data_IF_263415523777
#
_entry.id   IF_263415523777
#
_cell.length_a   1.000
_cell.length_b   1.000
_cell.length_c   1.000
_cell.angle_alpha   90.00
_cell.angle_beta   90.00
_cell.angle_gamma   90.00
#
_symmetry.space_group_name_H-M   'P 1'
#
loop_
_entity.id
_entity.type
_entity.pdbx_description
1 polymer ?
2 non-polymer ?
3 water ?
#
# COMPACT_ATOMS: atom_id res chain seq x y z
N UNK A 1 40.67 -72.18 31.21
CA UNK A 1 40.81 -72.45 32.63
C UNK A 1 39.65 -71.83 33.41
N UNK A 2 39.41 -72.35 34.62
CA UNK A 2 38.41 -71.75 35.50
C UNK A 2 38.70 -70.28 35.74
N UNK A 3 39.97 -69.95 36.02
CA UNK A 3 40.32 -68.56 36.27
C UNK A 3 40.05 -67.68 35.05
N UNK A 4 40.37 -68.18 33.85
CA UNK A 4 40.10 -67.41 32.65
C UNK A 4 38.61 -67.26 32.43
N UNK A 5 37.82 -68.26 32.85
CA UNK A 5 36.36 -68.12 32.78
C UNK A 5 35.91 -66.95 33.64
N UNK A 6 36.46 -66.86 34.85
CA UNK A 6 36.10 -65.75 35.75
C UNK A 6 36.51 -64.42 35.13
N UNK A 7 37.75 -64.32 34.67
CA UNK A 7 38.25 -63.03 34.20
C UNK A 7 37.48 -62.56 32.96
N UNK A 8 37.34 -63.43 31.95
CA UNK A 8 36.56 -63.08 30.77
C UNK A 8 35.11 -62.81 31.13
N UNK A 9 34.57 -63.52 32.13
CA UNK A 9 33.20 -63.26 32.53
C UNK A 9 33.03 -61.85 33.08
N UNK A 10 33.99 -61.42 33.91
CA UNK A 10 33.94 -60.06 34.42
C UNK A 10 34.03 -59.03 33.30
N UNK A 11 34.89 -59.28 32.31
CA UNK A 11 34.93 -58.38 31.16
C UNK A 11 33.56 -58.34 30.46
N UNK A 12 32.93 -59.50 30.27
CA UNK A 12 31.65 -59.54 29.58
C UNK A 12 30.60 -58.72 30.30
N UNK A 13 30.50 -58.86 31.62
CA UNK A 13 29.45 -58.11 32.33
C UNK A 13 29.72 -56.62 32.25
N UNK A 14 31.00 -56.21 32.27
CA UNK A 14 31.28 -54.79 32.11
C UNK A 14 30.85 -54.28 30.74
N UNK A 15 31.14 -55.04 29.67
CA UNK A 15 30.74 -54.63 28.34
C UNK A 15 29.22 -54.53 28.20
N UNK A 16 28.49 -55.52 28.72
CA UNK A 16 27.04 -55.46 28.69
C UNK A 16 26.54 -54.20 29.38
N UNK A 17 27.12 -53.85 30.53
CA UNK A 17 26.66 -52.66 31.26
C UNK A 17 26.93 -51.39 30.44
N UNK A 18 28.14 -51.27 29.89
CA UNK A 18 28.48 -50.07 29.12
C UNK A 18 27.62 -49.95 27.85
N UNK A 19 27.33 -51.07 27.21
CA UNK A 19 26.44 -51.02 26.05
C UNK A 19 25.05 -50.55 26.49
N UNK A 20 24.55 -51.07 27.60
CA UNK A 20 23.24 -50.66 28.09
C UNK A 20 23.19 -49.14 28.31
N UNK A 21 24.26 -48.58 28.89
CA UNK A 21 24.27 -47.14 29.15
C UNK A 21 24.35 -46.34 27.85
N UNK A 22 25.21 -46.77 26.92
CA UNK A 22 25.34 -46.07 25.65
C UNK A 22 24.03 -46.10 24.87
N UNK A 23 23.36 -47.26 24.82
CA UNK A 23 22.11 -47.35 24.09
C UNK A 23 21.01 -46.54 24.77
N UNK A 24 21.05 -46.43 26.10
CA UNK A 24 20.15 -45.52 26.80
C UNK A 24 20.34 -44.09 26.33
N UNK A 25 21.58 -43.58 26.43
CA UNK A 25 21.89 -42.25 25.92
C UNK A 25 21.43 -42.09 24.47
N UNK A 26 21.72 -43.07 23.63
CA UNK A 26 21.41 -42.96 22.21
C UNK A 26 19.90 -42.87 21.98
N UNK A 27 19.11 -43.64 22.74
CA UNK A 27 17.66 -43.54 22.62
C UNK A 27 17.17 -42.15 23.03
N UNK A 28 17.72 -41.61 24.13
CA UNK A 28 17.34 -40.25 24.52
C UNK A 28 17.59 -39.26 23.40
N UNK A 29 18.80 -39.30 22.83
CA UNK A 29 19.12 -38.44 21.69
C UNK A 29 18.11 -38.59 20.57
N UNK A 30 17.76 -39.83 20.25
CA UNK A 30 16.82 -40.09 19.14
C UNK A 30 15.45 -39.50 19.45
N UNK A 31 15.04 -39.53 20.72
CA UNK A 31 13.76 -38.94 21.10
C UNK A 31 13.80 -37.42 20.94
N UNK A 32 14.85 -36.78 21.46
CA UNK A 32 14.97 -35.33 21.33
C UNK A 32 14.94 -34.90 19.87
N UNK A 33 15.73 -35.57 19.02
CA UNK A 33 15.71 -35.24 17.60
C UNK A 33 14.31 -35.48 17.01
N UNK A 34 13.61 -36.50 17.50
CA UNK A 34 12.25 -36.76 17.07
C UNK A 34 11.26 -35.69 17.49
N UNK A 35 11.62 -34.86 18.47
CA UNK A 35 10.80 -33.69 18.76
C UNK A 35 11.19 -32.48 17.92
N UNK A 36 12.50 -32.31 17.71
CA UNK A 36 12.98 -31.20 16.88
C UNK A 36 12.41 -31.30 15.47
N UNK A 37 12.50 -32.47 14.84
CA UNK A 37 12.03 -32.57 13.46
C UNK A 37 10.54 -32.24 13.36
N UNK A 38 9.75 -32.64 14.36
CA UNK A 38 8.34 -32.26 14.39
C UNK A 38 8.18 -30.75 14.46
N UNK A 39 8.91 -30.11 15.40
CA UNK A 39 8.87 -28.65 15.48
C UNK A 39 9.22 -28.00 14.15
N UNK A 40 10.19 -28.57 13.42
CA UNK A 40 10.57 -28.00 12.13
C UNK A 40 9.47 -28.20 11.09
N UNK A 41 8.71 -29.29 11.18
CA UNK A 41 7.58 -29.47 10.28
C UNK A 41 6.54 -28.38 10.51
N UNK A 42 6.12 -28.22 11.77
CA UNK A 42 5.14 -27.19 12.14
C UNK A 42 5.62 -25.81 11.68
N UNK A 43 6.83 -25.44 12.12
CA UNK A 43 7.37 -24.12 11.81
C UNK A 43 7.50 -23.90 10.31
N UNK A 44 7.88 -24.93 9.55
CA UNK A 44 8.07 -24.71 8.12
C UNK A 44 6.73 -24.50 7.41
N UNK A 45 5.67 -25.17 7.87
CA UNK A 45 4.35 -24.87 7.30
C UNK A 45 3.91 -23.45 7.60
N UNK A 46 4.04 -23.03 8.88
CA UNK A 46 3.69 -21.66 9.25
C UNK A 46 4.52 -20.64 8.47
N UNK A 47 5.80 -20.92 8.28
CA UNK A 47 6.67 -20.02 7.53
C UNK A 47 6.18 -19.87 6.09
N UNK A 48 5.88 -20.99 5.44
CA UNK A 48 5.33 -20.92 4.09
C UNK A 48 4.09 -20.03 4.05
N UNK A 49 3.17 -20.24 5.00
CA UNK A 49 1.98 -19.39 5.07
C UNK A 49 2.34 -17.92 5.18
N UNK A 50 3.25 -17.59 6.11
CA UNK A 50 3.51 -16.19 6.42
C UNK A 50 4.20 -15.48 5.26
N UNK A 51 5.11 -16.15 4.55
CA UNK A 51 5.71 -15.47 3.39
C UNK A 51 4.67 -15.31 2.28
N UNK A 52 3.71 -16.25 2.19
CA UNK A 52 2.60 -16.05 1.25
C UNK A 52 1.82 -14.78 1.59
N UNK A 53 1.31 -14.72 2.83
CA UNK A 53 0.57 -13.55 3.28
C UNK A 53 1.37 -12.26 3.07
N UNK A 54 2.69 -12.31 3.31
CA UNK A 54 3.53 -11.13 3.14
C UNK A 54 3.57 -10.67 1.69
N UNK A 55 3.61 -11.62 0.75
CA UNK A 55 3.48 -11.27 -0.65
C UNK A 55 2.14 -10.58 -0.93
N UNK A 56 1.06 -11.15 -0.41
CA UNK A 56 -0.27 -10.59 -0.63
C UNK A 56 -0.35 -9.16 -0.13
N UNK A 57 0.18 -8.91 1.06
CA UNK A 57 0.17 -7.57 1.64
C UNK A 57 0.99 -6.59 0.82
N UNK A 58 2.19 -7.00 0.38
CA UNK A 58 3.00 -6.08 -0.40
C UNK A 58 2.33 -5.73 -1.73
N UNK A 59 1.68 -6.72 -2.37
CA UNK A 59 0.94 -6.43 -3.59
C UNK A 59 -0.16 -5.39 -3.32
N UNK A 60 -0.93 -5.59 -2.25
CA UNK A 60 -1.98 -4.63 -1.90
C UNK A 60 -1.40 -3.25 -1.64
N UNK A 61 -0.25 -3.19 -0.98
CA UNK A 61 0.40 -1.91 -0.69
C UNK A 61 0.75 -1.18 -1.98
N UNK A 62 1.42 -1.87 -2.91
CA UNK A 62 1.79 -1.24 -4.17
C UNK A 62 0.55 -0.72 -4.92
N UNK A 63 -0.48 -1.57 -5.03
CA UNK A 63 -1.70 -1.16 -5.74
C UNK A 63 -2.33 0.07 -5.10
N UNK A 64 -2.39 0.12 -3.76
CA UNK A 64 -2.92 1.31 -3.11
C UNK A 64 -2.12 2.56 -3.44
N UNK A 65 -0.79 2.45 -3.34
CA UNK A 65 0.03 3.60 -3.70
C UNK A 65 -0.24 4.07 -5.13
N UNK A 66 -0.43 3.11 -6.05
CA UNK A 66 -0.68 3.48 -7.45
C UNK A 66 -2.01 4.20 -7.62
N UNK A 67 -3.05 3.72 -6.92
CA UNK A 67 -4.34 4.39 -6.99
C UNK A 67 -4.24 5.81 -6.45
N UNK A 68 -3.46 6.00 -5.37
CA UNK A 68 -3.28 7.36 -4.83
C UNK A 68 -2.59 8.26 -5.84
N UNK A 69 -1.52 7.77 -6.48
CA UNK A 69 -0.84 8.60 -7.48
C UNK A 69 -1.79 9.02 -8.59
N UNK A 70 -2.64 8.10 -9.06
CA UNK A 70 -3.63 8.47 -10.07
C UNK A 70 -4.57 9.56 -9.56
N UNK A 71 -5.06 9.42 -8.32
CA UNK A 71 -5.97 10.42 -7.80
C UNK A 71 -5.30 11.79 -7.69
N UNK A 72 -4.01 11.83 -7.34
CA UNK A 72 -3.32 13.11 -7.17
C UNK A 72 -3.00 13.76 -8.52
N UNK A 73 -2.73 12.97 -9.56
CA UNK A 73 -2.60 13.57 -10.89
C UNK A 73 -3.92 14.20 -11.34
N UNK A 74 -5.04 13.49 -11.09
CA UNK A 74 -6.34 14.09 -11.38
C UNK A 74 -6.57 15.35 -10.56
N UNK A 75 -6.19 15.32 -9.27
CA UNK A 75 -6.28 16.54 -8.45
C UNK A 75 -5.50 17.70 -9.07
N UNK A 76 -4.31 17.44 -9.60
CA UNK A 76 -3.54 18.55 -10.17
C UNK A 76 -4.18 19.08 -11.44
N UNK A 77 -4.77 18.21 -12.27
CA UNK A 77 -5.50 18.74 -13.41
C UNK A 77 -6.62 19.67 -12.95
N UNK A 78 -7.37 19.25 -11.93
CA UNK A 78 -8.51 20.06 -11.49
C UNK A 78 -8.05 21.37 -10.86
N UNK A 79 -6.96 21.34 -10.09
CA UNK A 79 -6.41 22.58 -9.54
C UNK A 79 -6.06 23.55 -10.65
N UNK A 80 -5.44 23.04 -11.73
CA UNK A 80 -5.06 23.92 -12.82
C UNK A 80 -6.29 24.50 -13.51
N UNK A 81 -7.34 23.70 -13.69
CA UNK A 81 -8.62 24.20 -14.20
C UNK A 81 -9.16 25.32 -13.31
N UNK A 82 -9.09 25.15 -11.99
CA UNK A 82 -9.65 26.15 -11.09
C UNK A 82 -8.85 27.44 -11.17
N UNK A 83 -7.52 27.33 -11.12
CA UNK A 83 -6.72 28.54 -11.21
C UNK A 83 -6.95 29.26 -12.53
N UNK A 84 -7.11 28.50 -13.63
CA UNK A 84 -7.40 29.15 -14.92
C UNK A 84 -8.73 29.86 -14.87
N UNK A 85 -9.75 29.20 -14.33
CA UNK A 85 -11.05 29.83 -14.20
C UNK A 85 -11.02 31.07 -13.33
N UNK A 86 -10.34 30.99 -12.18
CA UNK A 86 -10.31 32.09 -11.24
C UNK A 86 -9.58 33.29 -11.80
N UNK A 87 -8.57 33.06 -12.64
CA UNK A 87 -7.84 34.19 -13.20
C UNK A 87 -8.70 35.00 -14.18
N UNK A 88 -9.76 34.39 -14.73
CA UNK A 88 -10.66 35.09 -15.65
C UNK A 88 -11.70 35.95 -14.93
N UNK A 89 -11.97 35.69 -13.66
CA UNK A 89 -13.14 36.30 -13.01
C UNK A 89 -13.02 37.82 -12.85
N UNK A 90 -11.89 38.39 -12.42
CA UNK A 90 -11.82 39.86 -12.35
C UNK A 90 -12.12 40.52 -13.67
N UNK A 91 -11.54 39.99 -14.77
CA UNK A 91 -11.79 40.57 -16.07
C UNK A 91 -13.24 40.52 -16.49
N UNK A 92 -13.90 39.38 -16.27
CA UNK A 92 -15.31 39.27 -16.63
C UNK A 92 -16.17 40.23 -15.81
N UNK A 93 -15.89 40.35 -14.51
CA UNK A 93 -16.68 41.27 -13.68
C UNK A 93 -16.44 42.72 -14.09
N UNK A 94 -15.19 43.06 -14.44
CA UNK A 94 -14.93 44.40 -14.99
C UNK A 94 -15.76 44.65 -16.24
N UNK A 95 -15.71 43.71 -17.19
CA UNK A 95 -16.47 43.88 -18.43
C UNK A 95 -17.94 44.12 -18.14
N UNK A 96 -18.50 43.30 -17.24
CA UNK A 96 -19.93 43.45 -16.94
C UNK A 96 -20.24 44.84 -16.35
N UNK A 97 -19.40 45.33 -15.43
CA UNK A 97 -19.64 46.68 -14.91
C UNK A 97 -19.59 47.73 -16.01
N UNK A 98 -18.57 47.67 -16.86
CA UNK A 98 -18.45 48.65 -17.94
C UNK A 98 -19.63 48.57 -18.91
N UNK A 99 -20.18 47.38 -19.13
CA UNK A 99 -21.31 47.26 -20.04
C UNK A 99 -22.59 47.76 -19.41
N UNK A 100 -22.81 47.52 -18.11
CA UNK A 100 -23.96 48.14 -17.45
C UNK A 100 -23.91 49.64 -17.60
N UNK A 101 -22.73 50.22 -17.34
CA UNK A 101 -22.56 51.66 -17.46
C UNK A 101 -22.82 52.14 -18.89
N UNK A 102 -22.30 51.40 -19.88
CA UNK A 102 -22.53 51.78 -21.27
C UNK A 102 -24.01 51.75 -21.62
N UNK A 103 -24.73 50.74 -21.12
CA UNK A 103 -26.17 50.62 -21.35
C UNK A 103 -26.90 51.84 -20.81
N UNK A 104 -26.60 52.21 -19.55
CA UNK A 104 -27.22 53.40 -18.98
C UNK A 104 -26.89 54.65 -19.78
N UNK A 105 -25.60 54.82 -20.13
CA UNK A 105 -25.17 55.94 -20.95
C UNK A 105 -25.98 56.06 -22.24
N UNK A 106 -26.10 54.95 -22.98
CA UNK A 106 -26.83 54.99 -24.24
C UNK A 106 -28.29 55.34 -24.03
N UNK A 107 -28.92 54.77 -22.99
CA UNK A 107 -30.31 55.14 -22.69
C UNK A 107 -30.44 56.65 -22.47
N UNK A 108 -29.51 57.24 -21.71
CA UNK A 108 -29.59 58.67 -21.44
C UNK A 108 -29.40 59.49 -22.73
N UNK A 109 -28.46 59.05 -23.57
CA UNK A 109 -28.24 59.73 -24.85
C UNK A 109 -29.49 59.65 -25.74
N UNK A 110 -30.16 58.49 -25.73
CA UNK A 110 -31.39 58.34 -26.51
C UNK A 110 -32.48 59.27 -25.97
N UNK A 111 -32.54 59.43 -24.64
CA UNK A 111 -33.51 60.36 -24.07
C UNK A 111 -33.24 61.79 -24.51
N UNK A 112 -31.99 62.24 -24.39
CA UNK A 112 -31.67 63.62 -24.79
C UNK A 112 -32.01 63.87 -26.24
N UNK A 113 -31.57 62.95 -27.12
CA UNK A 113 -31.76 63.18 -28.54
C UNK A 113 -33.25 63.11 -28.91
N UNK A 114 -34.01 62.20 -28.27
CA UNK A 114 -35.46 62.21 -28.44
C UNK A 114 -36.06 63.54 -27.98
N UNK A 115 -35.51 64.14 -26.93
CA UNK A 115 -35.98 65.46 -26.49
C UNK A 115 -35.77 66.51 -27.57
N UNK A 116 -34.60 66.50 -28.21
CA UNK A 116 -34.34 67.48 -29.27
C UNK A 116 -35.26 67.26 -30.47
N UNK A 117 -35.49 65.99 -30.85
CA UNK A 117 -36.44 65.72 -31.92
C UNK A 117 -37.84 66.20 -31.53
N UNK A 118 -38.20 66.07 -30.27
CA UNK A 118 -39.50 66.56 -29.82
C UNK A 118 -39.61 68.07 -29.95
N UNK A 119 -38.59 68.79 -29.48
CA UNK A 119 -38.63 70.25 -29.53
C UNK A 119 -38.66 70.75 -30.98
N UNK A 120 -37.75 70.24 -31.81
CA UNK A 120 -37.69 70.68 -33.21
C UNK A 120 -38.98 70.36 -33.95
N UNK A 121 -39.50 69.14 -33.79
CA UNK A 121 -40.75 68.75 -34.43
C UNK A 121 -41.93 69.46 -33.78
N UNK A 131 -36.04 70.78 -40.62
CA UNK A 131 -35.83 69.97 -41.81
C UNK A 131 -34.80 68.88 -41.55
N UNK A 132 -33.72 69.26 -40.88
CA UNK A 132 -32.63 68.32 -40.63
C UNK A 132 -32.87 67.50 -39.37
N UNK A 133 -34.14 67.35 -38.98
CA UNK A 133 -34.46 66.35 -37.97
C UNK A 133 -34.20 64.93 -38.48
N UNK A 134 -34.08 64.78 -39.81
CA UNK A 134 -33.76 63.48 -40.38
C UNK A 134 -32.40 62.98 -39.89
N UNK A 135 -31.42 63.89 -39.80
CA UNK A 135 -30.12 63.54 -39.22
C UNK A 135 -30.27 63.00 -37.81
N UNK A 136 -31.07 63.69 -36.98
CA UNK A 136 -31.27 63.23 -35.62
C UNK A 136 -31.93 61.84 -35.60
N UNK A 137 -32.87 61.60 -36.51
CA UNK A 137 -33.53 60.29 -36.56
C UNK A 137 -32.54 59.18 -36.92
N UNK A 138 -31.63 59.45 -37.87
CA UNK A 138 -30.59 58.48 -38.18
C UNK A 138 -29.72 58.22 -36.96
N UNK A 139 -29.26 59.29 -36.32
CA UNK A 139 -28.50 59.16 -35.08
C UNK A 139 -29.26 58.33 -34.05
N UNK A 140 -30.58 58.52 -33.99
CA UNK A 140 -31.43 57.73 -33.10
C UNK A 140 -31.32 56.25 -33.39
N UNK A 141 -31.59 55.84 -34.63
CA UNK A 141 -31.49 54.42 -34.93
C UNK A 141 -30.09 53.88 -34.64
N UNK A 142 -29.04 54.71 -34.83
CA UNK A 142 -27.70 54.24 -34.47
C UNK A 142 -27.54 54.05 -32.96
N UNK A 143 -28.05 54.99 -32.17
CA UNK A 143 -28.01 54.82 -30.73
C UNK A 143 -28.79 53.58 -30.29
N UNK A 144 -29.91 53.29 -30.95
CA UNK A 144 -30.68 52.10 -30.65
C UNK A 144 -29.91 50.83 -30.98
N UNK A 145 -29.21 50.80 -32.12
CA UNK A 145 -28.40 49.62 -32.43
C UNK A 145 -27.31 49.44 -31.38
N UNK A 146 -26.67 50.55 -30.94
CA UNK A 146 -25.58 50.44 -29.97
C UNK A 146 -26.08 49.98 -28.61
N UNK A 147 -27.21 50.51 -28.16
CA UNK A 147 -27.77 50.05 -26.90
C UNK A 147 -28.13 48.57 -26.98
N UNK A 148 -28.74 48.15 -28.10
CA UNK A 148 -29.09 46.75 -28.25
C UNK A 148 -27.86 45.86 -28.15
N UNK A 149 -26.78 46.23 -28.87
CA UNK A 149 -25.54 45.47 -28.83
C UNK A 149 -24.96 45.43 -27.42
N UNK A 150 -24.94 46.58 -26.72
CA UNK A 150 -24.43 46.61 -25.36
C UNK A 150 -25.20 45.65 -24.46
N UNK A 151 -26.52 45.58 -24.62
CA UNK A 151 -27.31 44.68 -23.79
C UNK A 151 -27.05 43.23 -24.10
N UNK A 152 -26.88 42.89 -25.39
CA UNK A 152 -26.56 41.52 -25.76
C UNK A 152 -25.17 41.12 -25.28
N UNK A 153 -24.21 42.06 -25.34
CA UNK A 153 -22.88 41.79 -24.78
C UNK A 153 -22.96 41.57 -23.28
N UNK A 154 -23.72 42.41 -22.58
CA UNK A 154 -23.86 42.24 -21.13
C UNK A 154 -24.44 40.87 -20.80
N UNK A 155 -25.47 40.44 -21.54
CA UNK A 155 -26.03 39.11 -21.31
C UNK A 155 -24.96 38.03 -21.50
N UNK A 156 -24.13 38.18 -22.53
CA UNK A 156 -23.10 37.18 -22.81
C UNK A 156 -22.03 37.15 -21.71
N UNK A 157 -21.55 38.31 -21.28
CA UNK A 157 -20.54 38.35 -20.21
C UNK A 157 -21.11 37.76 -18.93
N UNK A 158 -22.30 38.20 -18.54
CA UNK A 158 -22.89 37.66 -17.30
C UNK A 158 -23.05 36.16 -17.36
N UNK A 159 -23.52 35.63 -18.50
CA UNK A 159 -23.64 34.18 -18.64
C UNK A 159 -22.30 33.49 -18.51
N UNK A 160 -21.25 34.06 -19.13
CA UNK A 160 -19.95 33.39 -19.08
C UNK A 160 -19.36 33.44 -17.67
N UNK A 161 -19.54 34.56 -16.96
CA UNK A 161 -19.07 34.60 -15.58
C UNK A 161 -19.79 33.56 -14.73
N UNK A 162 -21.11 33.46 -14.90
CA UNK A 162 -21.87 32.43 -14.20
C UNK A 162 -21.36 31.02 -14.52
N UNK A 163 -21.04 30.78 -15.79
CA UNK A 163 -20.55 29.46 -16.19
C UNK A 163 -19.19 29.17 -15.57
N UNK A 164 -18.28 30.15 -15.54
CA UNK A 164 -16.96 29.93 -14.95
C UNK A 164 -17.09 29.65 -13.46
N UNK A 165 -17.87 30.45 -12.74
CA UNK A 165 -18.11 30.18 -11.32
C UNK A 165 -18.64 28.76 -11.10
N UNK A 166 -19.58 28.33 -11.94
CA UNK A 166 -20.17 26.99 -11.80
C UNK A 166 -19.10 25.92 -12.00
N UNK A 167 -18.29 26.07 -13.06
CA UNK A 167 -17.28 25.08 -13.35
C UNK A 167 -16.23 25.02 -12.26
N UNK A 168 -15.93 26.16 -11.63
CA UNK A 168 -15.04 26.16 -10.48
C UNK A 168 -15.65 25.36 -9.33
N UNK A 169 -16.93 25.62 -9.02
CA UNK A 169 -17.55 24.88 -7.93
C UNK A 169 -17.54 23.37 -8.18
N UNK A 170 -17.81 22.96 -9.41
CA UNK A 170 -17.80 21.54 -9.72
C UNK A 170 -16.40 20.95 -9.54
N UNK A 171 -15.38 21.66 -10.04
CA UNK A 171 -14.03 21.14 -9.87
C UNK A 171 -13.68 21.01 -8.38
N UNK A 172 -14.05 22.01 -7.56
CA UNK A 172 -13.75 21.96 -6.13
C UNK A 172 -14.42 20.76 -5.46
N UNK A 173 -15.70 20.51 -5.77
CA UNK A 173 -16.37 19.33 -5.20
C UNK A 173 -15.66 18.05 -5.59
N UNK A 174 -15.26 17.93 -6.85
CA UNK A 174 -14.58 16.73 -7.28
C UNK A 174 -13.26 16.57 -6.54
N UNK A 175 -12.54 17.67 -6.32
CA UNK A 175 -11.30 17.63 -5.55
C UNK A 175 -11.57 17.14 -4.13
N UNK A 176 -12.62 17.65 -3.48
CA UNK A 176 -12.99 17.15 -2.16
C UNK A 176 -13.24 15.64 -2.18
N UNK A 177 -13.98 15.18 -3.20
CA UNK A 177 -14.20 13.75 -3.41
C UNK A 177 -12.88 12.99 -3.44
N UNK A 178 -11.94 13.50 -4.23
CA UNK A 178 -10.67 12.82 -4.40
C UNK A 178 -9.88 12.80 -3.10
N UNK A 179 -9.92 13.89 -2.33
CA UNK A 179 -9.22 13.89 -1.06
C UNK A 179 -9.80 12.83 -0.12
N UNK A 180 -11.12 12.65 -0.14
CA UNK A 180 -11.71 11.59 0.69
C UNK A 180 -11.29 10.19 0.21
N UNK A 181 -11.27 9.98 -1.11
CA UNK A 181 -10.76 8.71 -1.62
C UNK A 181 -9.32 8.48 -1.20
N UNK A 182 -8.49 9.51 -1.30
CA UNK A 182 -7.07 9.37 -0.95
C UNK A 182 -6.92 9.07 0.53
N UNK A 183 -7.71 9.74 1.39
CA UNK A 183 -7.70 9.46 2.81
C UNK A 183 -8.05 8.00 3.10
N UNK A 184 -9.06 7.47 2.41
CA UNK A 184 -9.41 6.06 2.59
C UNK A 184 -8.27 5.15 2.19
N UNK A 185 -7.69 5.38 1.01
CA UNK A 185 -6.54 4.58 0.60
C UNK A 185 -5.40 4.66 1.61
N UNK A 186 -5.11 5.87 2.12
CA UNK A 186 -4.01 6.02 3.08
C UNK A 186 -4.30 5.26 4.36
N UNK A 187 -5.56 5.27 4.83
CA UNK A 187 -5.90 4.44 5.97
C UNK A 187 -5.62 2.96 5.71
N UNK A 188 -5.98 2.50 4.51
CA UNK A 188 -5.68 1.11 4.18
C UNK A 188 -4.18 0.85 4.14
N UNK A 189 -3.41 1.79 3.59
CA UNK A 189 -1.96 1.62 3.54
C UNK A 189 -1.36 1.54 4.94
N UNK A 190 -1.87 2.32 5.89
CA UNK A 190 -1.37 2.25 7.25
C UNK A 190 -1.69 0.89 7.89
N UNK A 191 -2.92 0.40 7.66
CA UNK A 191 -3.25 -0.94 8.15
C UNK A 191 -2.33 -2.00 7.54
N UNK A 192 -2.05 -1.89 6.23
CA UNK A 192 -1.15 -2.84 5.59
C UNK A 192 0.28 -2.74 6.10
N UNK A 193 0.75 -1.53 6.42
CA UNK A 193 2.10 -1.42 6.96
C UNK A 193 2.19 -2.10 8.33
N UNK A 194 1.14 -1.97 9.15
CA UNK A 194 1.11 -2.73 10.39
C UNK A 194 1.12 -4.23 10.16
N UNK A 195 0.24 -4.71 9.27
CA UNK A 195 0.19 -6.15 8.99
C UNK A 195 1.54 -6.66 8.51
N UNK A 196 2.20 -5.90 7.64
CA UNK A 196 3.50 -6.30 7.12
C UNK A 196 4.52 -6.37 8.25
N UNK A 197 4.53 -5.39 9.16
CA UNK A 197 5.49 -5.43 10.26
C UNK A 197 5.30 -6.70 11.10
N UNK A 198 4.04 -7.01 11.44
CA UNK A 198 3.78 -8.21 12.23
C UNK A 198 4.18 -9.48 11.48
N UNK A 199 3.86 -9.54 10.18
CA UNK A 199 4.26 -10.70 9.38
C UNK A 199 5.77 -10.84 9.29
N UNK A 200 6.48 -9.73 9.03
CA UNK A 200 7.93 -9.80 8.91
C UNK A 200 8.57 -10.30 10.20
N UNK A 201 8.07 -9.84 11.35
CA UNK A 201 8.62 -10.30 12.63
C UNK A 201 8.35 -11.79 12.85
N UNK A 202 7.08 -12.21 12.68
CA UNK A 202 6.78 -13.64 12.78
C UNK A 202 7.66 -14.45 11.85
N UNK A 203 7.90 -13.93 10.64
CA UNK A 203 8.68 -14.67 9.65
C UNK A 203 10.13 -14.78 10.11
N UNK A 204 10.70 -13.70 10.64
CA UNK A 204 12.08 -13.75 11.10
C UNK A 204 12.23 -14.73 12.27
N UNK A 205 11.26 -14.74 13.20
CA UNK A 205 11.30 -15.73 14.28
C UNK A 205 11.23 -17.16 13.72
N UNK A 206 10.37 -17.38 12.73
CA UNK A 206 10.26 -18.71 12.13
C UNK A 206 11.57 -19.14 11.50
N UNK A 207 12.20 -18.25 10.74
CA UNK A 207 13.51 -18.56 10.16
C UNK A 207 14.53 -18.87 11.24
N UNK A 208 14.57 -18.06 12.31
CA UNK A 208 15.52 -18.30 13.39
C UNK A 208 15.31 -19.66 14.04
N UNK A 209 14.05 -20.02 14.31
CA UNK A 209 13.77 -21.38 14.79
C UNK A 209 14.26 -22.42 13.79
N UNK A 210 14.15 -22.12 12.49
CA UNK A 210 14.60 -23.05 11.45
C UNK A 210 16.12 -23.04 11.26
N UNK A 211 16.86 -22.19 11.97
CA UNK A 211 18.31 -22.25 12.01
C UNK A 211 18.76 -22.52 13.43
N UNK A 212 18.24 -23.55 14.03
CA UNK A 212 18.20 -23.67 15.48
C UNK A 212 19.54 -23.91 16.16
N UNK A 213 20.43 -24.74 15.58
CA UNK A 213 20.35 -25.79 14.55
C UNK A 213 20.65 -27.12 15.21
N UNK A 214 20.21 -27.29 16.45
CA UNK A 214 20.59 -28.45 17.24
C UNK A 214 20.24 -29.77 16.57
N UNK A 215 19.36 -29.76 15.56
CA UNK A 215 19.06 -31.00 14.84
C UNK A 215 20.34 -31.68 14.37
N UNK A 216 21.24 -30.92 13.75
CA UNK A 216 22.51 -31.47 13.30
C UNK A 216 23.45 -31.75 14.47
N UNK A 217 23.39 -30.94 15.53
CA UNK A 217 24.15 -31.19 16.74
C UNK A 217 23.83 -32.56 17.32
N UNK A 218 22.59 -33.02 17.18
CA UNK A 218 22.24 -34.35 17.65
C UNK A 218 22.45 -35.42 16.59
N UNK A 219 22.29 -35.11 15.30
CA UNK A 219 22.52 -36.14 14.29
C UNK A 219 23.98 -36.60 14.32
N UNK A 220 24.92 -35.66 14.43
CA UNK A 220 26.33 -36.04 14.48
C UNK A 220 26.65 -36.83 15.75
N UNK A 221 26.09 -36.39 16.89
CA UNK A 221 26.33 -37.07 18.16
C UNK A 221 25.75 -38.48 18.15
N UNK A 222 24.56 -38.65 17.57
CA UNK A 222 23.99 -39.98 17.44
C UNK A 222 24.87 -40.85 16.56
N UNK A 223 25.43 -40.28 15.49
CA UNK A 223 26.41 -41.03 14.71
C UNK A 223 27.56 -41.52 15.57
N UNK A 224 28.11 -40.64 16.43
CA UNK A 224 29.24 -41.03 17.25
C UNK A 224 28.86 -42.14 18.24
N UNK A 225 27.79 -41.93 19.00
CA UNK A 225 27.43 -42.90 20.03
C UNK A 225 27.09 -44.25 19.40
N UNK A 226 26.48 -44.24 18.22
CA UNK A 226 26.21 -45.49 17.52
C UNK A 226 27.51 -46.16 17.08
N UNK A 227 28.50 -45.37 16.66
CA UNK A 227 29.81 -45.95 16.36
C UNK A 227 30.39 -46.66 17.57
N UNK A 228 30.28 -46.04 18.75
CA UNK A 228 30.86 -46.64 19.94
C UNK A 228 30.08 -47.89 20.36
N UNK A 229 28.76 -47.86 20.23
CA UNK A 229 27.96 -49.05 20.47
C UNK A 229 28.43 -50.19 19.58
N UNK A 230 28.67 -49.89 18.30
CA UNK A 230 29.15 -50.91 17.38
C UNK A 230 30.50 -51.48 17.86
N UNK A 231 31.41 -50.60 18.29
CA UNK A 231 32.71 -51.07 18.78
C UNK A 231 32.54 -51.99 19.98
N UNK A 232 31.77 -51.56 20.98
CA UNK A 232 31.53 -52.36 22.17
C UNK A 232 30.92 -53.72 21.83
N UNK A 233 29.92 -53.74 20.95
CA UNK A 233 29.32 -55.01 20.54
C UNK A 233 30.32 -55.90 19.83
N UNK A 234 31.25 -55.33 19.06
CA UNK A 234 32.26 -56.19 18.44
C UNK A 234 33.17 -56.83 19.50
N UNK A 235 33.63 -56.04 20.47
CA UNK A 235 34.42 -56.66 21.54
C UNK A 235 33.59 -57.69 22.28
N UNK A 236 32.34 -57.36 22.59
CA UNK A 236 31.45 -58.31 23.27
C UNK A 236 31.37 -59.62 22.51
N UNK A 237 31.19 -59.55 21.19
CA UNK A 237 31.09 -60.76 20.40
C UNK A 237 32.36 -61.61 20.50
N UNK A 238 33.54 -60.96 20.48
CA UNK A 238 34.78 -61.71 20.71
C UNK A 238 34.80 -62.35 22.11
N UNK A 239 34.40 -61.60 23.14
CA UNK A 239 34.44 -62.12 24.51
C UNK A 239 33.50 -63.31 24.66
N UNK A 240 32.28 -63.20 24.11
CA UNK A 240 31.34 -64.31 24.09
C UNK A 240 31.95 -65.51 23.39
N UNK A 241 32.53 -65.32 22.21
CA UNK A 241 33.14 -66.44 21.51
C UNK A 241 34.24 -67.10 22.30
N UNK A 242 34.98 -66.31 23.07
CA UNK A 242 35.98 -66.87 23.98
C UNK A 242 35.32 -67.73 25.06
N UNK A 243 34.30 -67.19 25.73
CA UNK A 243 33.67 -67.95 26.82
C UNK A 243 32.91 -69.16 26.32
N UNK A 244 32.43 -69.13 25.08
CA UNK A 244 31.67 -70.23 24.49
C UNK A 244 32.55 -71.41 24.11
N UNK A 245 33.86 -71.22 23.97
CA UNK A 245 34.76 -72.32 23.68
C UNK A 245 35.65 -72.67 24.87
N UNK A 246 35.48 -71.98 26.00
CA UNK A 246 36.25 -72.29 27.19
C UNK A 246 35.49 -73.24 28.12
X LIG B 1 -9.48 23.50 -0.58
X LIG B 1 -10.11 23.50 0.82
X LIG B 1 -11.48 23.93 0.74
X LIG B 1 -10.08 22.09 1.37
X LIG B 1 -9.36 24.45 1.77
X LIG B 1 -7.85 24.35 1.65
X LIG B 1 -7.32 25.64 1.39
X LIG B 1 -7.23 23.80 2.93
X LIG C 1 39.57 -60.55 31.15
X LIG C 1 40.74 -59.89 30.43
X LIG C 1 41.78 -59.65 31.42
X LIG C 1 41.24 -60.89 29.42
X LIG C 1 40.31 -58.59 29.74
X LIG C 1 41.35 -58.07 28.74
X LIG C 1 40.82 -57.05 27.95
X LIG C 1 42.59 -57.50 29.43
X LIG D 1 39.54 -61.84 20.66
X LIG D 1 39.41 -62.14 22.16
X LIG D 1 38.82 -60.96 22.77
X LIG D 1 38.41 -63.26 22.38
X LIG D 1 40.78 -62.35 22.83
X LIG D 1 41.63 -63.62 22.57
X LIG D 1 40.89 -64.82 22.73
X LIG D 1 42.34 -63.62 21.23
X LIG E 1 -20.02 39.63 -25.36
X LIG E 1 -18.64 39.02 -25.18
X LIG E 1 -18.21 38.60 -26.48
X LIG E 1 -17.68 40.07 -24.63
X LIG E 1 -18.68 37.79 -24.28
X LIG E 1 -17.28 37.19 -24.16
X LIG E 1 -17.06 36.81 -22.83
X LIG E 1 -17.06 36.02 -25.10
#
# INVERSE_FOLDING_TARGET
TKGAIVRWGKRKEKLIEEIRAREEERNALVVRLGEIDRTFAVAREEFDTVVKELEEARKSLYEGEARIKRAEEEKERLKAEILTGEARLPGLRERAENLRRLVEEKRAEISELERRLSSITSKRSGGSLESQSFELRIKLSDLEKELELARKDLEKVLAEERAVREEIEVAKRRINELDTLIERERGELAKLRGRIERLERKRDKLKKALENPEARELTEKIRAVEKEIAALREELSRVEGKLEGLESKVDAGSSSRPGL
MPD C1 C2 O2 CM C3 C4 O4 C5
MPD C1 C2 O2 CM C3 C4 O4 C5
MPD C1 C2 O2 CM C3 C4 O4 C5
MPD C1 C2 O2 CM C3 C4 O4 C5
#
